data_IF_938502713693
#
_entry.id   IF_938502713693
#
_cell.length_a   1.000
_cell.length_b   1.000
_cell.length_c   1.000
_cell.angle_alpha   90.00
_cell.angle_beta   90.00
_cell.angle_gamma   90.00
#
_symmetry.space_group_name_H-M   'P 1'
#
loop_
_entity.id
_entity.type
_entity.pdbx_description
1 polymer ?
#
# COMPACT_ATOMS: atom_id res chain seq x y z
N UNK A 1 7.33 13.82 28.80
CA UNK A 1 7.12 13.11 27.91
C UNK A 1 8.02 11.68 27.67
N UNK A 2 6.75 10.76 27.54
CA UNK A 2 7.50 9.09 27.73
C UNK A 2 8.62 8.79 26.37
N UNK A 3 9.71 8.51 26.09
CA UNK A 3 10.50 8.37 25.23
C UNK A 3 9.88 7.00 24.38
N UNK A 4 9.10 6.29 24.42
CA UNK A 4 8.49 5.10 23.39
C UNK A 4 7.84 6.23 22.30
N UNK A 5 6.92 6.79 22.79
CA UNK A 5 6.20 8.16 21.57
C UNK A 5 7.50 8.53 20.62
N UNK A 6 8.31 8.60 20.85
CA UNK A 6 9.18 9.72 19.78
C UNK A 6 10.11 8.45 18.84
N UNK A 7 10.20 7.31 19.31
CA UNK A 7 10.84 5.94 18.35
C UNK A 7 9.43 5.48 17.78
N UNK A 8 8.16 5.17 18.15
CA UNK A 8 7.36 4.45 17.54
C UNK A 8 6.97 5.88 16.16
N UNK A 9 6.50 7.09 16.36
CA UNK A 9 6.49 8.23 15.56
C UNK A 9 7.80 8.39 14.54
N UNK A 10 9.39 7.85 14.98
CA UNK A 10 10.10 7.81 13.82
C UNK A 10 9.93 6.80 12.66
N UNK A 11 9.20 5.27 13.69
CA UNK A 11 9.20 4.13 12.57
C UNK A 11 8.04 4.43 11.85
N UNK A 12 6.66 5.38 12.29
CA UNK A 12 5.85 5.43 11.14
C UNK A 12 5.95 6.87 10.06
N UNK A 13 6.89 7.81 10.77
CA UNK A 13 7.52 8.97 9.38
C UNK A 13 8.89 8.05 8.78
N UNK A 14 9.00 6.80 9.11
CA UNK A 14 9.75 6.27 7.69
C UNK A 14 9.23 5.69 6.71
N UNK A 15 7.88 4.35 7.78
CA UNK A 15 7.28 3.38 6.22
C UNK A 15 6.67 4.62 5.86
N UNK A 16 6.16 5.93 6.02
CA UNK A 16 5.26 6.53 5.09
C UNK A 16 5.84 7.37 4.47
N UNK A 17 7.31 7.32 4.39
CA UNK A 17 8.57 7.60 3.52
C UNK A 17 8.30 6.91 2.81
N UNK A 18 8.91 5.63 2.96
CA UNK A 18 8.90 4.58 1.65
C UNK A 18 7.41 4.64 0.57
N UNK A 19 6.21 4.74 1.40
CA UNK A 19 5.09 4.81 0.41
C UNK A 19 5.01 5.50 0.03
N UNK A 20 5.75 7.11 0.30
CA UNK A 20 5.52 8.29 -0.66
C UNK A 20 6.18 8.09 -1.86
N UNK A 21 7.35 7.35 -1.45
CA UNK A 21 8.62 7.18 -2.76
C UNK A 21 8.24 6.49 -3.60
N UNK A 22 7.49 5.48 -2.82
CA UNK A 22 7.01 4.65 -4.14
C UNK A 22 5.69 4.81 -5.11
N UNK A 23 4.79 5.68 -4.12
CA UNK A 23 3.61 6.67 -5.19
C UNK A 23 3.81 7.06 -6.05
N UNK A 24 5.29 8.34 -5.71
CA UNK A 24 5.99 9.42 -6.67
C UNK A 24 6.73 8.29 -7.71
N UNK A 25 7.54 7.37 -7.39
CA UNK A 25 8.05 6.64 -8.42
C UNK A 25 6.98 5.67 -9.45
N UNK A 26 5.65 5.54 -8.94
CA UNK A 26 4.85 5.15 -9.77
C UNK A 26 3.81 5.95 -10.77
N UNK A 27 3.89 6.81 -10.06
CA UNK A 27 2.87 7.94 -11.13
C UNK A 27 4.42 8.61 -12.24
N UNK A 28 5.64 9.14 -11.98
CA UNK A 28 6.63 9.41 -12.71
C UNK A 28 6.60 7.78 -13.92
N UNK A 29 6.47 6.75 -13.36
CA UNK A 29 6.46 5.65 -14.41
C UNK A 29 5.35 5.51 -14.90
N UNK A 30 4.22 5.78 -14.81
CA UNK A 30 2.88 5.82 -15.53
C UNK A 30 2.34 4.70 -15.14
N UNK A 31 2.57 3.94 -14.45
CA UNK A 31 1.76 2.81 -13.14
C UNK A 31 1.07 3.39 -12.51
N UNK A 32 -0.11 4.32 -13.10
CA UNK A 32 -0.86 4.99 -11.86
C UNK A 32 -1.96 3.75 -11.68
N UNK A 33 -2.45 3.13 -12.52
CA UNK A 33 -3.02 1.76 -12.37
C UNK A 33 -2.67 1.27 -10.98
N UNK A 34 -1.76 1.00 -11.07
CA UNK A 34 -0.79 0.33 -9.71
C UNK A 34 -0.96 0.72 -8.23
N UNK A 35 -1.19 1.64 -8.35
CA UNK A 35 -1.67 3.46 -7.06
C UNK A 35 -3.11 2.43 -6.69
N UNK A 36 -3.83 1.89 -7.09
CA UNK A 36 -5.21 1.68 -7.55
C UNK A 36 -5.04 0.21 -6.30
N UNK A 37 -4.01 -0.45 -6.55
CA UNK A 37 -3.82 -2.04 -5.89
C UNK A 37 -3.97 -1.73 -4.54
N UNK A 38 -3.41 -1.08 -4.18
CA UNK A 38 -2.50 -0.69 -2.25
C UNK A 38 -4.02 -0.16 -1.88
N UNK A 39 -5.00 0.66 -2.35
CA UNK A 39 -6.16 0.98 -1.55
C UNK A 39 -7.05 -0.41 -1.79
N UNK A 40 -7.24 -1.12 -3.11
CA UNK A 40 -8.27 -1.72 -3.25
C UNK A 40 -7.75 -3.00 -2.10
N UNK A 41 -6.84 -3.29 -2.17
CA UNK A 41 -6.46 -4.50 -1.45
C UNK A 41 -6.67 -4.44 0.25
N UNK A 42 -6.49 -3.08 0.91
CA UNK A 42 -6.51 -2.19 2.32
C UNK A 42 -8.15 -2.42 2.40
N UNK A 43 -9.20 -2.19 1.46
CA UNK A 43 -10.35 -2.15 1.02
C UNK A 43 -10.90 -3.55 1.67
N UNK A 44 -10.09 -4.49 0.77
CA UNK A 44 -10.53 -6.03 0.73
C UNK A 44 -10.41 -6.57 1.89
N UNK A 45 -8.93 -6.30 2.52
CA UNK A 45 -8.68 -6.79 3.97
C UNK A 45 -9.77 -6.48 4.96
N UNK A 46 -10.16 -5.33 5.14
CA UNK A 46 -10.68 -4.21 6.58
C UNK A 46 -12.31 -5.21 5.57
N UNK A 47 -13.17 -5.33 4.97
CA UNK A 47 -14.13 -6.15 4.85
C UNK A 47 -13.62 -8.01 5.37
N UNK A 48 -12.23 -8.64 5.34
CA UNK A 48 -12.28 -9.83 5.86
C UNK A 48 -12.27 -10.92 4.78
N UNK A 49 -11.74 -10.24 3.32
CA UNK A 49 -11.16 -11.41 2.88
C UNK A 49 -10.09 -11.90 3.18
N UNK A 50 -9.75 -13.10 2.57
CA UNK A 50 -8.61 -14.01 2.87
C UNK A 50 -7.40 -13.16 1.30
N UNK A 51 -6.13 -13.26 2.30
CA UNK A 51 -5.51 -12.73 1.74
C UNK A 51 -4.00 -13.46 -0.13
N UNK A 52 -5.28 -14.65 0.51
CA UNK A 52 -4.43 -15.19 -1.17
C UNK A 52 -5.62 -14.71 -2.18
N UNK A 53 -6.92 -15.12 -1.47
CA UNK A 53 -8.03 -14.34 -2.55
C UNK A 53 -7.90 -13.07 -3.33
N UNK A 54 -7.34 -12.51 -1.92
CA UNK A 54 -7.09 -10.51 -2.42
C UNK A 54 -5.68 -10.47 -3.39
N UNK A 55 -4.72 -11.44 -3.50
CA UNK A 55 -3.62 -11.54 -4.27
C UNK A 55 -4.03 -11.81 -5.66
N UNK A 56 -4.54 -13.14 -5.78
CA UNK A 56 -5.28 -13.40 -6.65
C UNK A 56 -6.12 -12.35 -7.73
N UNK A 57 -6.93 -12.31 -7.16
CA UNK A 57 -7.91 -11.25 -7.66
C UNK A 57 -7.27 -9.78 -8.57
N UNK A 58 -6.71 -9.08 -7.63
CA UNK A 58 -4.81 -8.26 -7.60
C UNK A 58 -4.35 -8.50 -9.02
N UNK A 59 -3.84 -9.75 -9.32
CA UNK A 59 -3.09 -10.15 -10.51
C UNK A 59 -4.08 -10.02 -11.67
N UNK A 60 -5.59 -10.82 -11.69
CA UNK A 60 -6.04 -10.56 -12.78
C UNK A 60 -6.42 -9.49 -13.15
N UNK A 61 -6.82 -8.47 -12.24
CA UNK A 61 -7.09 -7.03 -12.48
C UNK A 61 -5.71 -6.68 -13.42
N UNK A 62 -4.65 -6.67 -12.86
CA UNK A 62 -3.20 -6.22 -13.64
C UNK A 62 -3.10 -6.78 -15.25
N UNK A 63 -3.40 -8.24 -15.43
CA UNK A 63 -3.60 -8.97 -16.30
C UNK A 63 -4.61 -8.43 -17.45
N UNK A 64 -5.56 -7.67 -16.75
CA UNK A 64 -6.40 -7.40 -17.84
C UNK A 64 -6.37 -5.79 -18.04
N UNK A 65 -5.40 -4.85 -17.86
CA UNK A 65 -5.36 -3.59 -17.85
C UNK A 65 -3.83 -3.38 -18.95
#
# INVERSE_FOLDING_TARGET
MSPVCDEAEQVIKLLNSYFDRGYRRGKKEGREELLQTIPTAIKMLQEGMDLQFIVEKIKQQLEHS
#
